data_IF_882272170183
#
_entry.id   IF_882272170183
#
_cell.length_a   1.000
_cell.length_b   1.000
_cell.length_c   1.000
_cell.angle_alpha   90.00
_cell.angle_beta   90.00
_cell.angle_gamma   90.00
#
_symmetry.space_group_name_H-M   'P 1'
#
loop_
_entity.id
_entity.type
_entity.pdbx_description
1 polymer ?
#
# COMPACT_ATOMS: atom_id res chain seq x y z
N UNK A 1 -4.76 15.11 13.40
CA UNK A 1 -3.44 13.84 13.34
C UNK A 1 -4.30 12.37 13.30
N UNK A 2 -4.88 11.76 14.14
CA UNK A 2 -5.34 10.81 14.16
C UNK A 2 -6.48 10.27 13.48
N UNK A 3 -7.21 11.00 12.50
CA UNK A 3 -8.27 11.09 11.71
C UNK A 3 -7.39 10.65 10.18
N UNK A 4 -6.23 11.04 9.78
CA UNK A 4 -5.76 10.17 9.01
C UNK A 4 -5.01 8.87 8.82
N UNK A 5 -4.49 8.37 9.94
CA UNK A 5 -3.87 7.69 10.14
C UNK A 5 -5.10 6.28 10.68
N UNK A 6 -6.02 6.54 10.74
CA UNK A 6 -7.25 5.81 10.48
C UNK A 6 -7.87 5.61 8.89
N UNK A 7 -7.92 6.78 8.25
CA UNK A 7 -7.78 6.44 7.16
C UNK A 7 -6.85 5.44 6.65
N UNK A 8 -5.52 5.67 6.35
CA UNK A 8 -4.96 4.84 6.01
C UNK A 8 -4.83 2.95 6.31
N UNK A 9 -5.45 3.18 7.85
CA UNK A 9 -5.86 1.75 8.11
C UNK A 9 -6.92 1.09 7.49
N UNK A 10 -8.14 2.24 7.16
CA UNK A 10 -9.56 1.77 6.74
C UNK A 10 -8.76 1.20 5.18
N UNK A 11 -7.68 2.33 4.02
CA UNK A 11 -7.44 1.77 3.27
C UNK A 11 -6.17 0.84 2.68
N UNK A 12 -5.94 0.25 4.21
CA UNK A 12 -5.06 -1.10 4.16
C UNK A 12 -5.89 -2.16 3.99
N UNK A 13 -6.58 -1.88 4.66
CA UNK A 13 -8.31 -2.81 4.84
C UNK A 13 -8.75 -3.36 3.91
N UNK A 14 -8.76 -1.94 2.58
CA UNK A 14 -9.69 -2.25 1.35
C UNK A 14 -8.87 -2.70 0.30
N UNK A 15 -7.54 -3.74 0.75
CA UNK A 15 -7.06 -3.78 -0.32
C UNK A 15 -7.54 -4.92 -0.94
N UNK A 16 -7.84 -5.93 0.49
CA UNK A 16 -8.14 -7.94 -0.22
C UNK A 16 -7.45 -7.98 1.07
N UNK A 17 -7.01 -9.32 0.78
CA UNK A 17 -6.47 -10.38 1.78
C UNK A 17 -6.29 -11.91 0.47
N UNK A 18 -5.40 -12.64 1.51
CA UNK A 18 -4.55 -13.82 0.98
C UNK A 18 -5.46 -14.67 1.43
N UNK A 19 -6.01 -15.63 0.76
CA UNK A 19 -6.74 -16.99 1.20
C UNK A 19 -5.62 -18.08 1.39
N UNK A 20 -3.89 -17.66 1.24
CA UNK A 20 -3.30 -18.37 1.51
C UNK A 20 -2.65 -19.42 -0.19
N UNK A 21 -3.58 -19.32 -0.99
CA UNK A 21 -2.96 -19.67 -2.46
C UNK A 21 -2.70 -18.47 -3.14
N UNK A 22 -3.80 -17.67 -3.16
CA UNK A 22 -3.56 -16.34 -3.95
C UNK A 22 -4.32 -15.14 -3.15
N UNK A 23 -3.51 -13.91 -3.37
CA UNK A 23 -4.71 -12.76 -3.04
C UNK A 23 -5.71 -12.44 -3.60
N UNK A 24 -6.40 -12.10 -3.28
CA UNK A 24 -8.05 -11.81 -3.39
C UNK A 24 -8.11 -10.19 -3.30
N UNK A 25 -7.73 -9.31 -4.21
CA UNK A 25 -8.06 -8.34 -4.01
C UNK A 25 -9.45 -7.44 -4.14
N UNK A 26 -9.82 -6.94 -3.55
CA UNK A 26 -11.09 -6.36 -3.45
C UNK A 26 -11.06 -5.15 -5.08
N UNK A 27 -12.69 -4.96 -5.50
CA UNK A 27 -13.33 -4.23 -6.55
C UNK A 27 -12.20 -2.83 -6.44
N UNK A 28 -12.32 -2.75 -5.42
CA UNK A 28 -11.39 -0.94 -5.48
C UNK A 28 -10.28 -0.72 -4.95
N UNK A 29 -9.22 -1.94 -4.97
CA UNK A 29 -7.96 -2.08 -4.44
C UNK A 29 -6.99 -0.68 -5.48
N UNK A 30 -7.39 -0.43 -6.59
CA UNK A 30 -6.80 0.35 -7.55
C UNK A 30 -7.12 1.81 -6.57
N UNK A 31 -8.06 2.25 -6.14
CA UNK A 31 -8.42 3.67 -6.09
C UNK A 31 -7.66 3.34 -4.35
N UNK A 32 -7.81 2.52 -3.39
CA UNK A 32 -7.34 2.41 -2.22
C UNK A 32 -4.96 2.55 -2.25
N UNK A 33 -4.65 1.67 -3.57
CA UNK A 33 -3.28 2.32 -3.85
C UNK A 33 -3.10 3.49 -4.05
N UNK A 34 -4.07 4.53 -5.08
CA UNK A 34 -3.60 5.23 -5.42
C UNK A 34 -4.06 6.25 -4.50
N UNK A 35 -4.64 6.26 -3.39
CA UNK A 35 -4.74 7.07 -2.73
C UNK A 35 -3.97 7.01 -0.86
N UNK A 36 -3.09 5.46 -0.64
CA UNK A 36 -1.81 4.96 -0.50
C UNK A 36 -0.60 6.17 -1.13
N UNK A 37 -0.17 6.48 -2.30
CA UNK A 37 0.41 6.93 -2.69
C UNK A 37 0.21 8.01 -2.69
N UNK A 38 -0.96 9.06 -2.68
CA UNK A 38 -1.83 10.34 -2.94
C UNK A 38 -1.06 10.73 -0.93
N UNK A 39 -1.37 9.75 -0.11
CA UNK A 39 -0.84 10.24 1.17
C UNK A 39 0.38 10.04 1.25
N UNK A 40 1.19 8.99 1.28
CA UNK A 40 2.66 9.14 1.18
C UNK A 40 3.57 10.16 0.64
N UNK A 41 3.02 10.55 -0.66
CA UNK A 41 4.06 11.50 -1.14
C UNK A 41 3.61 12.93 -0.67
N UNK A 42 2.78 12.99 0.65
CA UNK A 42 2.44 13.83 1.43
C UNK A 42 2.80 14.00 2.80
N UNK A 43 3.85 12.75 3.01
CA UNK A 43 4.04 12.55 4.40
C UNK A 43 5.30 13.54 4.60
N UNK A 44 4.94 13.96 6.19
CA UNK A 44 5.38 15.43 6.57
C UNK A 44 7.42 14.41 7.26
N UNK A 45 8.15 15.81 7.14
CA UNK A 45 9.40 15.73 7.95
C UNK A 45 9.83 14.34 9.28
N UNK A 46 8.38 14.31 9.94
CA UNK A 46 8.50 13.17 10.55
C UNK A 46 8.50 11.80 9.91
N UNK A 47 7.75 11.12 8.75
CA UNK A 47 7.44 10.13 8.71
C UNK A 47 6.79 9.47 9.05
N UNK A 48 5.82 9.85 9.57
CA UNK A 48 4.81 9.48 10.24
C UNK A 48 3.60 8.77 9.15
N UNK A 49 3.56 8.73 8.29
CA UNK A 49 2.49 8.01 7.26
C UNK A 49 3.23 6.85 7.11
N UNK A 50 4.52 6.84 6.59
CA UNK A 50 5.67 5.46 6.40
C UNK A 50 5.84 4.84 7.38
N UNK A 51 5.70 5.23 8.73
CA UNK A 51 6.23 4.25 10.02
C UNK A 51 4.91 3.27 10.74
N UNK A 52 4.05 4.14 10.00
CA UNK A 52 2.65 3.93 10.44
C UNK A 52 2.13 2.37 9.31
N UNK A 53 2.04 2.88 7.85
CA UNK A 53 2.04 1.71 7.16
C UNK A 53 3.22 0.46 7.42
N UNK A 54 4.07 0.60 7.69
CA UNK A 54 5.86 -0.28 8.41
C UNK A 54 4.87 -0.83 9.54
N UNK A 55 3.96 -0.33 10.16
CA UNK A 55 3.81 -1.17 11.50
C UNK A 55 2.16 -1.58 11.13
N UNK A 56 1.99 -1.59 10.27
CA UNK A 56 0.68 -2.06 9.89
C UNK A 56 0.78 -3.25 8.51
N UNK A 57 2.32 -3.34 8.23
CA UNK A 57 2.74 -4.76 7.72
C UNK A 57 1.94 -5.23 5.97
N UNK A 58 1.22 -3.86 5.48
CA UNK A 58 0.98 -4.13 4.20
C UNK A 58 2.06 -4.34 3.66
N UNK A 59 2.97 -4.17 3.27
CA UNK A 59 3.98 -4.34 2.39
C UNK A 59 4.24 -5.94 2.58
N UNK A 60 4.10 -7.01 3.98
CA UNK A 60 4.25 -8.22 4.09
C UNK A 60 3.28 -9.10 3.72
N UNK A 61 1.90 -8.10 4.35
CA UNK A 61 0.25 -8.87 3.94
C UNK A 61 -0.15 -9.04 3.12
N UNK A 62 0.03 -7.90 2.02
CA UNK A 62 -0.62 -7.41 1.18
C UNK A 62 0.55 -7.22 -0.36
N UNK A 63 1.02 -6.53 -0.39
CA UNK A 63 1.72 -5.87 -1.82
C UNK A 63 2.43 -7.12 -1.97
N UNK A 64 2.96 -7.84 -1.35
CA UNK A 64 4.05 -8.60 -1.43
C UNK A 64 3.32 -9.54 -2.35
N UNK A 65 2.22 -10.35 -1.39
CA UNK A 65 1.39 -10.94 -2.22
C UNK A 65 0.16 -10.89 -3.46
N UNK A 66 -0.13 -9.55 -3.35
CA UNK A 66 -0.45 -9.23 -4.27
C UNK A 66 0.25 -9.21 -6.02
N UNK A 67 1.53 -8.87 -6.32
CA UNK A 67 2.36 -8.56 -6.85
C UNK A 67 2.34 -9.81 -7.49
N UNK A 68 2.76 -10.92 -6.95
CA UNK A 68 3.01 -12.18 -8.56
C UNK A 68 1.33 -12.56 -9.45
N UNK A 69 0.47 -12.15 -8.47
CA UNK A 69 -1.08 -12.54 -9.20
C UNK A 69 -1.80 -11.59 -9.79
N UNK A 70 -1.00 -10.07 -9.34
CA UNK A 70 -1.62 -9.02 -10.23
C UNK A 70 -0.40 -8.28 -11.20
N UNK A 71 0.85 -9.17 -11.80
CA UNK A 71 2.00 -8.82 -12.75
C UNK A 71 1.40 -8.22 -13.74
N UNK A 72 0.32 -9.03 -14.28
CA UNK A 72 -0.17 -9.47 -15.51
C UNK A 72 -1.35 -8.37 -15.89
N UNK A 73 -1.89 -7.91 -14.50
CA UNK A 73 -3.18 -6.78 -14.62
C UNK A 73 -2.53 -5.23 -14.74
N UNK A 74 -2.35 -4.38 -15.97
CA UNK A 74 -1.93 -3.14 -16.22
C UNK A 74 -1.73 -2.33 -15.08
N UNK A 75 -3.18 -1.82 -14.33
CA UNK A 75 -3.29 -1.01 -13.86
C UNK A 75 -2.68 -1.15 -11.99
N UNK A 76 -2.89 -2.77 -11.87
CA UNK A 76 -2.75 -2.65 -10.37
C UNK A 76 -1.70 -3.13 -10.27
N UNK A 77 -0.75 -3.51 -11.80
CA UNK A 77 0.64 -3.80 -11.53
C UNK A 77 1.59 -2.17 -11.45
N UNK A 78 0.61 -1.38 -12.36
CA UNK A 78 1.57 -0.24 -11.90
C UNK A 78 1.67 0.50 -10.82
N UNK A 79 0.53 0.49 -10.23
CA UNK A 79 0.24 1.11 -8.58
C UNK A 79 1.33 0.45 -8.01
N UNK A 80 0.86 -1.11 -7.72
CA UNK A 80 2.22 -1.64 -7.10
C UNK A 80 3.72 -1.47 -6.66
N UNK A 81 4.28 -1.38 -8.17
CA UNK A 81 5.31 -1.00 -8.73
C UNK A 81 5.52 0.45 -7.89
N UNK A 82 5.10 1.54 -8.11
CA UNK A 82 5.08 2.86 -7.61
C UNK A 82 4.95 2.95 -6.33
N UNK A 83 4.23 2.63 -5.95
CA UNK A 83 4.17 2.27 -4.18
C UNK A 83 5.37 1.23 -3.77
N UNK A 84 5.47 0.01 -3.84
CA UNK A 84 6.90 -0.13 -3.41
C UNK A 84 8.18 0.51 -3.59
N UNK A 85 8.25 1.32 -5.00
CA UNK A 85 9.45 1.94 -5.32
C UNK A 85 9.48 3.39 -4.09
N UNK A 86 8.01 3.67 -3.57
CA UNK A 86 7.67 4.65 -2.84
C UNK A 86 8.20 4.06 -1.37
N UNK A 87 7.89 2.85 -0.56
CA UNK A 87 8.17 2.60 0.14
C UNK A 87 9.50 1.93 0.74
N UNK A 88 10.35 1.71 0.01
CA UNK A 88 11.48 1.52 -0.18
C UNK A 88 12.29 2.11 -0.77
N UNK A 89 12.21 3.45 -1.14
CA UNK A 89 12.97 4.18 -1.15
C UNK A 89 14.33 4.59 0.21
N UNK A 90 15.49 4.90 0.39
CA UNK A 90 16.15 5.07 0.91
C UNK A 90 16.22 6.66 1.76
N UNK A 91 16.23 6.24 3.10
CA UNK A 91 15.63 7.34 3.92
C UNK A 91 16.75 8.60 4.09
N UNK A 92 17.94 8.18 3.59
CA UNK A 92 19.03 8.60 3.53
C UNK A 92 19.90 8.70 1.99
N UNK A 93 19.37 10.20 1.67
CA UNK A 93 19.65 11.13 0.65
C UNK A 93 20.03 12.42 1.41
#
# INVERSE_FOLDING_TARGET
>A
MSVLLADIDATCAGLGYSDGQKYQAEPDAAESLKHLIWILRRDLDNHEYRRHLGRSKVLQTDLVYMLPDYVHHEELSDLLIRLLVILTNPTLL
#
